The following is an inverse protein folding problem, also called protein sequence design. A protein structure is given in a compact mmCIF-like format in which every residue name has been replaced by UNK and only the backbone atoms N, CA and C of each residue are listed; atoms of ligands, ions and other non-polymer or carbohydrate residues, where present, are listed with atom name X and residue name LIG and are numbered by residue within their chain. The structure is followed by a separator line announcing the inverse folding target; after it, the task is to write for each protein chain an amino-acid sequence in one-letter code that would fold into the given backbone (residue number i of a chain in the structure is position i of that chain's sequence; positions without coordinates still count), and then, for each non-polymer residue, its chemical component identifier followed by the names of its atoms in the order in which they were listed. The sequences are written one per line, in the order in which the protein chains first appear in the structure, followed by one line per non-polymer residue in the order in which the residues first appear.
data_IF_286146144942
#
_entry.id   IF_286146144942
#
_cell.length_a   1.000
_cell.length_b   1.000
_cell.length_c   1.000
_cell.angle_alpha   90.00
_cell.angle_beta   90.00
_cell.angle_gamma   90.00
#
_symmetry.space_group_name_H-M   'P 1'
#
loop_
_entity.id
_entity.type
_entity.pdbx_description
1 polymer ?
#
# COMPACT_ATOMS: atom_id res chain seq x y z
N UNK A 1 13.31 -25.78 -5.57
CA UNK A 1 14.18 -26.34 -6.71
C UNK A 1 13.52 -26.53 -7.55
N UNK A 2 13.98 -26.61 -8.87
CA UNK A 2 15.41 -26.30 -9.79
C UNK A 2 15.19 -25.38 -10.68
N UNK A 3 16.07 -24.95 -11.15
CA UNK A 3 16.64 -23.56 -11.99
C UNK A 3 16.68 -24.27 -13.86
N UNK A 4 16.46 -23.80 -14.66
CA UNK A 4 16.97 -23.23 -15.96
C UNK A 4 16.83 -24.07 -16.65
N UNK A 5 16.91 -24.21 -17.94
CA UNK A 5 17.81 -24.13 -19.31
C UNK A 5 16.82 -24.08 -20.55
N UNK A 6 16.71 -23.16 -21.57
CA UNK A 6 17.37 -23.31 -22.86
C UNK A 6 17.00 -24.30 -23.47
N UNK A 7 16.64 -23.96 -24.92
CA UNK A 7 17.02 -24.44 -26.43
C UNK A 7 16.13 -23.22 -26.65
N UNK A 8 17.60 -22.70 -28.22
CA UNK A 8 18.17 -23.46 -28.67
C UNK A 8 18.00 -23.59 -30.27
N UNK A 9 18.19 -23.14 -30.99
CA UNK A 9 18.33 -23.40 -32.63
C UNK A 9 19.22 -22.03 -33.31
N UNK A 10 20.47 -22.04 -33.43
CA UNK A 10 21.05 -22.97 -34.27
C UNK A 10 21.43 -22.62 -35.48
N UNK A 11 22.54 -21.49 -35.67
CA UNK A 11 23.59 -22.30 -36.15
C UNK A 11 23.60 -22.13 -37.90
N UNK A 12 24.87 -21.71 -38.89
CA UNK A 12 25.30 -21.73 -39.84
C UNK A 12 25.39 -20.33 -40.23
N UNK A 13 26.17 -19.52 -41.30
CA UNK A 13 27.69 -20.63 -40.92
C UNK A 13 28.59 -18.64 -41.37
N UNK A 14 29.76 -19.04 -40.31
CA UNK A 14 31.19 -17.96 -40.66
C UNK A 14 31.90 -18.09 -42.02
N UNK A 15 32.20 -17.42 -42.12
CA UNK A 15 34.38 -17.45 -42.70
C UNK A 15 34.20 -15.78 -43.00
N UNK A 16 35.35 -15.11 -43.31
CA UNK A 16 36.49 -15.31 -42.02
C UNK A 16 37.69 -14.02 -42.69
N UNK A 17 38.34 -13.62 -41.96
CA UNK A 17 39.67 -12.91 -41.96
C UNK A 17 39.23 -11.71 -42.59
N UNK A 18 39.60 -10.09 -41.72
CA UNK A 18 40.60 -9.43 -41.90
C UNK A 18 42.33 -9.74 -41.99
N UNK A 19 43.00 -8.90 -42.58
CA UNK A 19 43.79 -8.21 -41.88
C UNK A 19 44.12 -6.69 -42.43
N UNK A 20 44.06 -5.48 -41.71
CA UNK A 20 45.48 -4.45 -41.60
C UNK A 20 45.28 -3.42 -42.52
N UNK A 21 44.97 -2.12 -42.39
CA UNK A 21 45.58 -0.77 -42.78
C UNK A 21 47.28 -1.12 -43.05
N UNK A 22 47.73 0.04 -43.52
CA UNK A 22 47.44 1.60 -44.32
C UNK A 22 47.59 1.64 -45.57
N UNK A 23 46.92 2.93 -45.94
CA UNK A 23 47.44 3.72 -47.02
C UNK A 23 46.32 5.14 -46.79
N UNK A 24 47.03 6.33 -47.00
CA UNK A 24 46.27 7.36 -47.09
C UNK A 24 46.52 7.89 -48.45
N UNK A 25 45.25 7.99 -49.47
CA UNK A 25 45.62 8.39 -50.44
C UNK A 25 44.25 9.51 -50.80
N UNK A 26 44.45 10.46 -51.06
CA UNK A 26 43.40 12.05 -51.53
C UNK A 26 42.63 11.43 -52.66
N UNK A 27 41.20 11.48 -52.18
CA UNK A 27 40.05 11.21 -52.50
C UNK A 27 39.44 12.70 -53.85
N UNK A 28 40.41 13.05 -54.53
CA UNK A 28 39.95 13.58 -55.80
C UNK A 28 40.32 12.66 -56.98
N UNK A 29 39.08 12.99 -57.98
CA UNK A 29 38.74 11.94 -59.25
C UNK A 29 38.37 10.55 -58.74
N UNK A 30 36.62 10.37 -58.90
CA UNK A 30 36.19 9.23 -59.19
C UNK A 30 36.38 9.34 -60.78
N UNK A 31 37.27 8.84 -61.43
CA UNK A 31 36.90 8.09 -62.54
C UNK A 31 37.07 6.42 -62.42
N UNK A 32 36.38 6.14 -62.91
CA UNK A 32 35.61 4.78 -63.52
C UNK A 32 36.76 4.52 -64.21
N UNK A 33 37.33 3.34 -64.29
CA UNK A 33 38.29 2.38 -65.52
C UNK A 33 36.70 1.20 -65.05
N UNK A 34 35.91 0.89 -65.79
CA UNK A 34 34.99 0.17 -65.97
C UNK A 34 35.67 -1.21 -65.89
N UNK A 35 34.65 -2.23 -65.05
CA UNK A 35 35.66 -3.56 -64.93
C UNK A 35 36.42 -4.26 -66.22
N UNK A 36 37.22 -4.32 -66.60
CA UNK A 36 37.50 -5.23 -67.78
C UNK A 36 37.44 -6.40 -67.43
N UNK A 37 36.04 -7.14 -68.08
CA UNK A 37 35.68 -8.25 -68.18
C UNK A 37 35.56 -8.20 -69.59
N UNK A 38 36.15 -9.25 -70.29
CA UNK A 38 35.97 -9.33 -71.37
C UNK A 38 34.80 -8.54 -72.49
N UNK A 39 35.39 -7.86 -73.45
CA UNK A 39 34.91 -7.50 -74.95
C UNK A 39 33.20 -7.74 -75.20
N UNK A 40 33.06 -7.34 -74.59
CA UNK A 40 30.97 -7.13 -74.72
C UNK A 40 31.17 -6.03 -75.55
N UNK A 41 30.92 -6.23 -77.23
CA UNK A 41 31.00 -4.89 -77.90
C UNK A 41 29.69 -3.52 -77.41
N UNK A 42 30.28 -2.83 -76.87
CA UNK A 42 29.41 -1.75 -76.54
C UNK A 42 28.23 -1.37 -77.49
N UNK A 43 26.92 -1.93 -77.90
CA UNK A 43 26.05 -1.77 -79.02
C UNK A 43 25.13 -0.54 -78.40
N UNK A 44 24.66 -0.24 -79.23
CA UNK A 44 23.06 0.50 -79.09
C UNK A 44 21.87 0.26 -78.72
N UNK A 45 21.98 -1.28 -78.37
CA UNK A 45 21.40 -1.83 -77.66
C UNK A 45 21.24 -1.50 -76.11
N UNK A 46 22.77 -2.47 -75.84
CA UNK A 46 23.00 -2.05 -74.06
C UNK A 46 23.10 -0.84 -73.68
N UNK A 47 23.03 0.32 -74.71
CA UNK A 47 22.89 1.31 -73.59
C UNK A 47 21.45 1.80 -73.54
N UNK A 48 20.36 1.25 -74.75
CA UNK A 48 18.98 1.65 -74.58
C UNK A 48 18.34 0.89 -73.76
N UNK A 49 18.93 -0.48 -73.28
CA UNK A 49 18.37 -0.76 -72.13
C UNK A 49 18.92 -0.43 -70.89
N UNK A 50 19.89 0.24 -70.79
CA UNK A 50 20.65 0.61 -69.68
C UNK A 50 19.57 1.94 -69.64
N UNK A 51 19.49 2.68 -70.15
CA UNK A 51 18.72 4.17 -70.00
C UNK A 51 17.00 3.56 -69.69
N UNK A 52 16.52 2.54 -70.19
CA UNK A 52 15.14 1.95 -70.14
C UNK A 52 15.01 1.77 -68.45
N UNK A 53 16.44 0.67 -68.33
CA UNK A 53 16.09 0.48 -66.69
C UNK A 53 16.41 1.39 -65.65
N UNK A 54 17.58 2.21 -66.00
CA UNK A 54 17.74 3.36 -65.15
C UNK A 54 16.15 4.59 -64.97
N UNK A 55 15.60 4.41 -66.07
CA UNK A 55 14.36 5.45 -66.48
C UNK A 55 13.31 4.57 -65.41
N UNK A 56 13.05 3.10 -65.29
CA UNK A 56 12.28 2.58 -64.77
C UNK A 56 12.41 2.30 -63.15
N UNK A 57 13.60 2.56 -62.27
CA UNK A 57 14.17 2.98 -61.79
C UNK A 57 13.55 3.88 -60.85
N UNK A 58 13.00 3.64 -59.45
CA UNK A 58 13.18 5.12 -58.02
C UNK A 58 13.61 5.86 -58.47
N UNK A 59 15.10 5.69 -58.46
CA UNK A 59 15.98 7.22 -58.08
C UNK A 59 15.75 8.05 -59.76
N UNK A 60 15.33 7.69 -60.61
CA UNK A 60 15.02 8.76 -61.83
C UNK A 60 13.32 9.00 -61.30
N UNK A 61 12.57 7.81 -61.00
CA UNK A 61 11.02 8.77 -60.59
C UNK A 61 11.51 9.81 -59.44
N UNK A 62 12.18 9.69 -58.73
CA UNK A 62 12.15 10.47 -57.87
C UNK A 62 13.52 12.20 -57.98
N UNK A 63 14.15 12.12 -59.26
CA UNK A 63 14.86 13.05 -59.42
C UNK A 63 14.01 14.78 -59.73
N UNK A 64 14.52 15.69 -59.71
CA UNK A 64 13.77 16.86 -59.92
C UNK A 64 13.73 17.16 -61.67
N UNK A 65 12.55 18.08 -61.79
CA UNK A 65 12.43 17.91 -63.33
C UNK A 65 13.60 18.60 -63.76
N UNK A 66 14.28 19.22 -63.42
CA UNK A 66 15.68 19.93 -64.28
C UNK A 66 16.63 18.74 -64.78
N UNK A 67 16.94 18.08 -63.76
CA UNK A 67 18.02 16.63 -63.76
C UNK A 67 17.24 15.67 -64.65
N UNK A 68 15.76 15.46 -64.57
CA UNK A 68 14.99 14.87 -65.63
C UNK A 68 15.28 15.54 -67.07
N UNK A 69 15.26 16.10 -67.23
CA UNK A 69 14.95 16.79 -68.70
C UNK A 69 16.46 17.00 -69.01
N UNK A 70 17.54 17.24 -68.36
CA UNK A 70 18.69 17.60 -68.73
C UNK A 70 19.19 16.13 -69.00
N UNK A 71 18.75 15.03 -68.07
CA UNK A 71 19.35 13.84 -69.04
C UNK A 71 18.42 12.85 -70.23
N UNK A 72 16.82 13.16 -70.13
CA UNK A 72 16.01 13.53 -71.27
C UNK A 72 16.23 13.76 -72.47
N UNK A 73 16.93 15.22 -72.72
CA UNK A 73 17.93 15.60 -73.64
C UNK A 73 19.23 15.53 -73.91
N UNK A 74 20.06 14.73 -72.58
CA UNK A 74 21.54 13.79 -73.52
C UNK A 74 20.74 13.03 -74.28
N UNK A 75 19.64 12.21 -74.44
CA UNK A 75 19.58 11.28 -74.86
C UNK A 75 18.50 11.30 -75.91
N UNK A 76 17.70 12.56 -76.15
CA UNK A 76 16.60 12.94 -77.00
C UNK A 76 16.70 12.34 -78.10
N UNK A 77 18.12 12.87 -79.09
CA UNK A 77 18.76 12.39 -80.64
C UNK A 77 19.38 11.34 -80.68
N UNK A 78 19.52 10.59 -79.49
CA UNK A 78 20.28 9.36 -80.13
C UNK A 78 19.93 7.97 -81.04
N UNK A 79 20.29 7.45 -81.72
CA UNK A 79 20.00 6.68 -82.48
C UNK A 79 20.86 5.84 -83.20
N UNK A 80 20.86 4.42 -83.74
CA UNK A 80 21.91 3.52 -84.06
C UNK A 80 22.94 4.21 -85.28
N UNK A 81 21.83 5.38 -85.90
CA UNK A 81 23.08 5.96 -87.16
C UNK A 81 24.13 7.06 -86.08
N UNK A 82 23.59 7.43 -85.34
CA UNK A 82 24.32 8.50 -84.90
C UNK A 82 25.35 8.10 -82.83
N UNK A 83 25.16 6.64 -82.70
CA UNK A 83 25.53 6.09 -81.87
C UNK A 83 27.07 5.95 -81.92
N UNK A 84 27.74 6.55 -80.73
CA UNK A 84 29.40 6.29 -81.11
C UNK A 84 29.92 5.67 -79.72
N UNK A 85 30.95 5.16 -79.11
CA UNK A 85 31.78 5.31 -77.80
C UNK A 85 31.75 6.56 -77.42
N UNK A 86 31.69 7.83 -77.63
CA UNK A 86 31.47 9.01 -76.62
C UNK A 86 30.65 9.32 -76.53
N UNK A 87 29.59 9.03 -77.02
CA UNK A 87 27.47 9.05 -76.12
C UNK A 87 27.41 8.04 -75.48
N UNK A 88 27.81 6.85 -75.63
CA UNK A 88 27.76 5.65 -75.11
C UNK A 88 28.82 6.21 -73.35
N UNK A 89 29.90 6.66 -73.49
CA UNK A 89 30.29 7.20 -72.30
C UNK A 89 30.00 8.38 -71.44
N UNK A 90 29.12 9.40 -72.00
CA UNK A 90 28.94 10.13 -71.49
C UNK A 90 27.51 10.06 -70.74
N UNK A 91 26.33 9.42 -71.36
CA UNK A 91 25.11 8.80 -71.25
C UNK A 91 25.65 8.20 -69.64
N UNK A 92 26.14 6.84 -69.69
CA UNK A 92 26.84 5.71 -68.84
C UNK A 92 27.89 6.91 -67.38
N UNK A 93 28.09 7.53 -67.63
CA UNK A 93 28.86 9.01 -67.10
C UNK A 93 27.64 9.55 -66.13
N UNK A 94 26.69 10.21 -66.71
CA UNK A 94 25.17 10.79 -66.19
C UNK A 94 24.67 9.63 -65.11
N UNK A 95 24.41 8.16 -65.91
CA UNK A 95 23.53 7.48 -65.19
C UNK A 95 24.80 7.25 -63.67
N UNK A 96 25.29 7.33 -64.01
CA UNK A 96 26.59 7.19 -62.80
C UNK A 96 26.66 8.17 -61.79
N UNK A 97 26.63 9.63 -62.33
CA UNK A 97 26.91 10.64 -61.73
C UNK A 97 25.36 11.23 -60.74
N UNK A 98 24.14 10.33 -61.41
CA UNK A 98 22.61 10.27 -60.90
C UNK A 98 22.74 9.99 -59.33
N UNK A 99 23.41 8.23 -59.63
CA UNK A 99 23.54 7.09 -58.50
C UNK A 99 24.37 7.55 -57.86
N UNK A 100 25.22 7.96 -57.73
CA UNK A 100 26.08 8.29 -57.16
C UNK A 100 25.95 9.75 -55.74
N UNK A 101 24.85 10.43 -56.13
CA UNK A 101 24.56 11.48 -55.58
C UNK A 101 23.49 11.69 -54.51
N UNK A 102 22.44 10.46 -55.68
CA UNK A 102 21.45 9.45 -54.25
C UNK A 102 22.13 8.92 -53.55
N UNK A 103 23.04 7.97 -53.68
CA UNK A 103 23.57 7.41 -52.46
C UNK A 103 24.29 7.90 -51.37
N UNK A 104 24.99 9.07 -52.36
CA UNK A 104 25.51 9.99 -50.89
C UNK A 104 24.62 10.71 -49.98
N UNK A 105 23.70 11.22 -50.62
CA UNK A 105 22.49 11.75 -49.80
C UNK A 105 21.53 10.55 -48.74
N UNK A 106 21.48 9.39 -49.04
CA UNK A 106 20.73 8.66 -48.49
C UNK A 106 22.11 7.97 -46.97
N UNK A 107 23.15 7.99 -47.90
CA UNK A 107 24.14 8.05 -46.74
C UNK A 107 24.32 9.17 -45.58
N UNK A 108 24.51 9.96 -46.11
CA UNK A 108 24.19 11.08 -45.34
C UNK A 108 22.89 11.49 -44.42
N UNK A 109 22.10 10.82 -44.90
CA UNK A 109 21.17 11.12 -44.14
C UNK A 109 20.72 10.04 -43.16
N UNK A 110 21.33 8.91 -43.49
CA UNK A 110 21.50 7.39 -42.18
C UNK A 110 22.46 8.25 -41.19
N UNK A 111 23.62 8.73 -41.76
CA UNK A 111 24.72 8.97 -40.42
C UNK A 111 24.09 10.03 -39.81
N UNK A 112 23.44 10.96 -39.84
CA UNK A 112 22.60 11.85 -39.14
C UNK A 112 21.86 10.91 -38.37
N UNK A 113 21.32 10.03 -38.82
CA UNK A 113 20.00 9.60 -38.03
C UNK A 113 20.84 8.60 -36.69
N UNK A 114 21.91 8.35 -37.07
CA UNK A 114 23.12 7.16 -36.23
C UNK A 114 23.74 8.25 -35.16
N UNK A 115 23.94 9.57 -35.26
CA UNK A 115 24.30 9.77 -34.27
C UNK A 115 23.29 9.88 -32.95
N UNK A 116 21.74 9.60 -33.09
CA UNK A 116 21.10 9.26 -31.97
C UNK A 116 21.26 7.73 -30.89
N UNK A 117 20.42 7.93 -30.31
CA UNK A 117 20.49 6.56 -29.22
C UNK A 117 20.27 5.23 -29.85
N UNK A 118 20.83 4.61 -31.10
CA UNK A 118 20.94 3.65 -31.46
C UNK A 118 21.42 2.41 -30.81
N UNK A 119 21.30 1.45 -30.97
CA UNK A 119 21.92 0.05 -31.06
C UNK A 119 22.82 -0.12 -31.38
N UNK A 120 24.04 -0.52 -30.51
CA UNK A 120 25.28 -0.57 -31.34
C UNK A 120 25.02 -1.50 -32.33
N UNK A 121 24.38 -3.08 -32.11
CA UNK A 121 24.30 -3.27 -33.54
C UNK A 121 23.54 -2.47 -35.03
N UNK A 122 22.84 -1.65 -34.69
CA UNK A 122 22.41 -0.66 -35.87
C UNK A 122 23.81 0.29 -36.74
N UNK A 123 24.20 0.38 -35.22
CA UNK A 123 25.88 1.68 -35.40
C UNK A 123 26.73 0.60 -36.04
N UNK A 124 27.00 -0.42 -35.84
CA UNK A 124 27.87 -1.36 -36.30
C UNK A 124 27.75 -1.90 -38.31
N UNK A 125 26.16 -2.18 -38.82
CA UNK A 125 25.70 -2.36 -39.48
C UNK A 125 26.12 -1.03 -40.48
N UNK A 126 25.84 -0.02 -39.70
CA UNK A 126 26.48 1.13 -41.23
C UNK A 126 27.76 1.83 -40.86
N UNK A 127 28.72 1.02 -40.21
CA UNK A 127 30.17 1.62 -40.14
C UNK A 127 30.76 0.49 -40.97
N UNK A 128 29.86 -0.60 -41.54
CA UNK A 128 30.06 -1.78 -42.58
C UNK A 128 30.01 -0.86 -44.12
N UNK A 129 29.01 -0.27 -44.06
CA UNK A 129 28.99 0.19 -45.18
C UNK A 129 29.71 1.49 -45.75
N UNK A 130 30.33 1.40 -46.82
CA UNK A 130 31.46 2.47 -47.42
C UNK A 130 30.44 3.80 -47.74
N UNK A 131 31.29 4.54 -48.04
CA UNK A 131 30.76 6.03 -48.31
C UNK A 131 30.56 6.23 -49.78
N UNK A 132 31.61 5.15 -50.52
CA UNK A 132 31.43 5.11 -52.47
C UNK A 132 31.58 3.81 -52.28
N UNK A 133 31.57 3.40 -53.90
CA UNK A 133 31.26 2.37 -54.49
C UNK A 133 32.49 1.76 -55.46
N UNK A 134 32.78 0.87 -55.50
CA UNK A 134 34.04 0.91 -56.47
C UNK A 134 33.25 0.16 -57.77
N UNK A 135 32.26 -0.39 -57.63
CA UNK A 135 31.45 -1.34 -59.00
C UNK A 135 29.81 -1.02 -58.79
N UNK A 136 29.51 -1.02 -60.42
CA UNK A 136 27.55 -0.84 -60.23
C UNK A 136 26.96 -2.63 -59.16
N UNK A 137 27.44 -3.31 -59.32
CA UNK A 137 27.17 -4.72 -58.23
C UNK A 137 27.10 -4.06 -56.77
N UNK A 138 28.33 -3.31 -56.29
CA UNK A 138 28.74 -2.78 -55.13
C UNK A 138 27.60 -1.86 -54.84
N UNK A 139 27.28 -0.86 -55.60
CA UNK A 139 26.13 0.43 -55.62
C UNK A 139 24.97 -0.42 -54.81
N UNK A 140 24.33 -1.65 -55.93
CA UNK A 140 23.26 -2.15 -55.58
C UNK A 140 23.00 -2.72 -54.44
N UNK A 141 23.74 -3.09 -54.10
CA UNK A 141 23.85 -3.81 -52.71
C UNK A 141 24.24 -2.58 -51.41
N UNK A 142 24.84 -1.56 -51.75
CA UNK A 142 24.64 -0.91 -50.58
C UNK A 142 23.86 0.09 -50.68
N UNK A 143 23.17 0.45 -51.70
CA UNK A 143 22.16 1.13 -51.81
C UNK A 143 20.85 0.73 -51.22
N UNK A 144 20.92 -0.80 -51.40
CA UNK A 144 19.90 -1.65 -50.93
C UNK A 144 19.88 -1.48 -49.17
N UNK A 145 21.39 -1.67 -48.89
CA UNK A 145 21.04 -2.15 -47.43
C UNK A 145 21.01 -0.97 -46.62
N UNK A 146 21.78 0.42 -46.86
CA UNK A 146 21.07 1.37 -46.91
C UNK A 146 19.74 1.86 -46.54
N UNK A 147 18.96 1.10 -47.35
CA UNK A 147 17.07 1.78 -47.24
C UNK A 147 16.96 0.80 -46.10
N UNK A 148 16.93 -0.82 -46.11
CA UNK A 148 17.01 -1.85 -45.27
C UNK A 148 17.04 -0.90 -43.73
N UNK A 149 18.35 -0.29 -43.41
CA UNK A 149 19.03 -0.10 -42.58
C UNK A 149 18.09 1.22 -42.01
N UNK A 150 17.82 2.31 -42.88
CA UNK A 150 16.80 3.35 -42.40
C UNK A 150 15.48 3.13 -42.60
N UNK A 151 14.64 1.79 -42.57
CA UNK A 151 13.90 1.40 -41.99
C UNK A 151 13.58 0.78 -40.96
N UNK A 152 14.81 -0.07 -40.31
CA UNK A 152 15.19 -0.36 -38.87
C UNK A 152 15.67 0.27 -38.39
N UNK A 153 16.41 2.02 -38.47
CA UNK A 153 16.36 3.04 -37.51
C UNK A 153 15.02 3.46 -37.00
N UNK A 154 14.08 3.56 -38.31
CA UNK A 154 12.79 3.90 -38.13
C UNK A 154 11.80 3.30 -36.91
N UNK A 155 11.72 2.14 -37.42
CA UNK A 155 11.79 0.98 -36.56
C UNK A 155 11.59 1.23 -35.18
N UNK A 156 13.02 1.09 -35.06
CA UNK A 156 13.78 1.64 -33.70
C UNK A 156 13.37 2.68 -32.44
N UNK A 157 13.42 4.04 -33.22
CA UNK A 157 12.83 5.27 -33.07
C UNK A 157 11.54 5.28 -31.99
N UNK A 158 10.22 4.11 -33.23
CA UNK A 158 9.11 4.42 -32.40
C UNK A 158 8.91 3.58 -31.71
N UNK A 159 9.88 1.90 -31.80
CA UNK A 159 9.99 1.61 -30.38
C UNK A 159 10.65 2.22 -28.90
N UNK A 160 11.82 3.04 -29.80
CA UNK A 160 11.87 4.06 -28.39
C UNK A 160 10.77 4.90 -27.35
N UNK A 161 10.26 5.75 -28.60
CA UNK A 161 9.57 6.84 -28.12
C UNK A 161 7.53 5.75 -27.51
N UNK A 162 7.60 4.74 -27.29
CA UNK A 162 6.65 4.27 -26.90
C UNK A 162 7.29 3.62 -25.85
N UNK A 163 8.26 3.23 -25.55
CA UNK A 163 8.86 2.57 -24.57
C UNK A 163 8.77 3.79 -23.25
N UNK A 164 10.05 4.77 -23.64
CA UNK A 164 9.92 6.25 -22.70
C UNK A 164 8.87 6.46 -22.17
N UNK A 165 7.62 6.65 -23.08
CA UNK A 165 6.09 6.96 -22.40
C UNK A 165 5.84 5.79 -21.47
N UNK A 166 5.46 4.64 -21.71
CA UNK A 166 5.53 3.79 -20.51
C UNK A 166 6.50 3.38 -19.77
N UNK A 167 7.72 4.09 -19.83
CA UNK A 167 8.68 4.18 -18.75
C UNK A 167 7.84 5.51 -17.43
N UNK A 168 7.66 6.86 -18.03
CA UNK A 168 7.02 7.91 -17.98
C UNK A 168 5.60 7.43 -17.29
N UNK A 169 4.86 6.93 -17.67
CA UNK A 169 4.18 6.46 -17.28
C UNK A 169 4.20 5.01 -15.69
N UNK A 170 4.59 4.34 -15.96
CA UNK A 170 5.73 4.13 -14.80
C UNK A 170 6.21 4.56 -13.49
N UNK A 171 6.91 5.54 -13.75
CA UNK A 171 7.25 6.36 -12.59
C UNK A 171 5.81 7.34 -11.94
N UNK A 172 5.10 7.83 -12.83
CA UNK A 172 4.21 8.54 -12.41
C UNK A 172 3.45 8.03 -11.47
N UNK A 173 2.58 6.45 -12.17
CA UNK A 173 1.91 5.68 -10.76
C UNK A 173 2.50 5.20 -10.23
N UNK A 174 3.44 5.37 -9.77
CA UNK A 174 4.59 4.43 -8.51
C UNK A 174 5.35 5.61 -8.07
N UNK A 175 5.02 7.01 -7.64
CA UNK A 175 5.34 7.91 -6.72
C UNK A 175 6.12 7.62 -5.31
N UNK A 176 5.25 6.44 -5.10
CA UNK A 176 5.43 6.16 -3.75
C UNK A 176 6.95 5.57 -3.55
N UNK A 177 7.44 4.30 -4.76
CA UNK A 177 8.42 3.77 -4.57
C UNK A 177 9.78 4.83 -4.93
N UNK A 178 11.05 4.88 -4.45
CA UNK A 178 12.09 5.07 -4.98
C UNK A 178 12.28 4.60 -6.38
N UNK A 179 12.33 5.80 -7.28
CA UNK A 179 12.79 5.73 -8.68
C UNK A 179 13.81 6.63 -9.19
N UNK A 180 14.72 7.06 -8.54
CA UNK A 180 15.81 8.15 -8.76
C UNK A 180 16.00 7.63 -10.27
N UNK A 181 16.84 6.31 -9.89
CA UNK A 181 17.60 5.97 -11.09
C UNK A 181 16.94 5.68 -12.90
N UNK A 182 15.94 5.28 -12.74
CA UNK A 182 14.97 5.39 -13.49
C UNK A 182 14.88 6.66 -14.28
N UNK A 183 14.66 7.45 -13.54
CA UNK A 183 14.15 8.86 -13.75
C UNK A 183 15.53 9.43 -14.55
N UNK A 184 16.65 9.76 -14.25
CA UNK A 184 17.55 9.56 -14.59
C UNK A 184 17.91 9.05 -16.18
N UNK A 185 17.50 7.78 -16.14
CA UNK A 185 17.15 7.15 -17.70
C UNK A 185 16.10 7.76 -18.85
N UNK A 186 14.92 8.16 -17.89
CA UNK A 186 14.15 8.71 -18.63
C UNK A 186 14.35 10.36 -18.92
N UNK A 187 14.96 10.98 -18.32
CA UNK A 187 15.73 12.58 -18.63
C UNK A 187 16.88 12.45 -19.83
N UNK A 188 17.53 11.47 -19.69
CA UNK A 188 18.66 11.21 -20.51
C UNK A 188 17.75 10.87 -22.02
N UNK A 189 18.42 12.09 -22.59
CA UNK A 189 18.27 12.69 -24.40
C UNK A 189 19.41 11.18 -24.67
N UNK A 190 19.83 10.77 -24.01
CA UNK A 190 21.06 10.08 -24.66
C UNK A 190 20.62 8.59 -24.92
N UNK A 191 19.60 7.92 -23.80
CA UNK A 191 19.47 6.46 -23.76
C UNK A 191 18.68 6.00 -24.82
N UNK A 192 19.38 4.49 -24.86
CA UNK A 192 19.25 3.50 -26.14
C UNK A 192 17.65 2.82 -25.39
N UNK A 193 17.46 2.13 -26.35
CA UNK A 193 16.17 0.96 -26.14
C UNK A 193 16.33 0.11 -25.02
N UNK A 194 17.65 -0.56 -24.76
CA UNK A 194 17.60 -1.53 -23.82
C UNK A 194 18.30 -0.73 -22.15
N UNK A 195 18.61 0.42 -22.03
CA UNK A 195 18.17 1.35 -20.91
C UNK A 195 17.27 1.38 -20.84
N UNK A 196 16.10 1.93 -21.30
CA UNK A 196 15.01 2.04 -21.41
C UNK A 196 14.07 0.95 -21.12
N UNK A 197 14.49 -0.30 -21.39
CA UNK A 197 13.77 -1.50 -21.37
C UNK A 197 14.24 -1.81 -19.79
N UNK A 198 15.57 -1.97 -19.77
CA UNK A 198 15.89 -2.33 -18.15
C UNK A 198 15.25 -1.23 -16.91
N UNK A 199 15.18 -0.23 -17.10
CA UNK A 199 14.92 0.68 -16.32
C UNK A 199 13.15 0.44 -15.82
N UNK A 200 12.54 -0.29 -17.36
CA UNK A 200 10.66 -0.46 -16.72
C UNK A 200 11.32 -2.17 -16.10
N UNK A 201 11.87 -3.04 -16.12
CA UNK A 201 11.95 -3.91 -15.59
C UNK A 201 12.25 -4.04 -14.23
N UNK A 202 13.61 -2.52 -13.81
CA UNK A 202 13.11 -2.45 -12.44
C UNK A 202 12.53 -1.66 -12.06
N UNK A 203 11.67 -0.91 -12.22
CA UNK A 203 9.80 -0.81 -11.83
C UNK A 203 9.44 -2.13 -10.85
N UNK A 204 9.37 -3.08 -12.27
CA UNK A 204 8.03 -3.73 -11.77
C UNK A 204 8.67 -4.48 -11.15
N UNK A 205 10.12 -4.76 -10.77
CA UNK A 205 10.67 -5.34 -9.19
C UNK A 205 10.12 -5.05 -8.41
N UNK A 206 10.81 -3.56 -8.40
CA UNK A 206 10.10 -2.80 -7.28
C UNK A 206 8.98 -2.61 -6.69
N UNK A 207 7.93 -3.02 -7.73
CA UNK A 207 6.46 -2.84 -7.59
C UNK A 207 6.15 -4.35 -7.06
N UNK A 208 6.74 -5.18 -7.40
CA UNK A 208 6.29 -6.65 -6.93
C UNK A 208 6.88 -6.96 -5.15
N UNK A 209 8.06 -6.55 -4.88
CA UNK A 209 9.09 -6.34 -3.36
C UNK A 209 8.05 -5.61 -2.85
N UNK A 210 7.41 -4.49 -3.24
CA UNK A 210 6.96 -3.47 -2.51
C UNK A 210 5.43 -4.54 -2.18
N UNK A 211 4.52 -4.93 -3.10
CA UNK A 211 3.18 -5.94 -3.03
C UNK A 211 4.03 -6.70 -2.39
N UNK A 212 4.85 -7.89 -2.19
CA UNK A 212 5.49 -8.85 -1.16
C UNK A 212 5.37 -8.20 0.41
N UNK A 213 6.14 -7.31 0.03
CA UNK A 213 6.08 -6.67 1.80
C UNK A 213 4.49 -6.78 2.30
N UNK A 214 4.09 -5.99 1.58
CA UNK A 214 2.40 -5.56 1.83
C UNK A 214 1.67 -6.63 2.57
N UNK A 215 1.40 -7.62 1.26
CA UNK A 215 1.31 -8.95 1.74
C UNK A 215 1.92 -10.01 2.97
N UNK A 216 3.02 -9.61 3.16
CA UNK A 216 3.95 -9.95 4.51
C UNK A 216 3.29 -9.65 5.41
N UNK A 217 3.56 -8.42 5.58
CA UNK A 217 2.70 -7.68 6.76
C UNK A 217 1.28 -8.02 7.16
N UNK A 218 0.32 -7.88 6.31
CA UNK A 218 -1.47 -8.28 6.16
C UNK A 218 -1.35 -9.78 6.55
N UNK A 219 0.02 -10.54 6.62
CA UNK A 219 -0.06 -12.21 6.63
C UNK A 219 0.04 -11.91 8.44
N UNK A 220 0.73 -10.72 9.09
CA UNK A 220 1.58 -11.04 10.41
C UNK A 220 0.67 -10.20 11.16
N UNK A 221 0.04 -9.36 10.69
CA UNK A 221 -1.57 -8.70 11.28
C UNK A 221 -2.76 -9.89 11.40
N UNK A 222 -2.58 -10.45 10.36
CA UNK A 222 -3.85 -11.39 11.02
C UNK A 222 -3.52 -12.56 12.03
N UNK A 223 -2.12 -12.95 11.52
CA UNK A 223 -1.27 -13.68 12.68
C UNK A 223 -1.23 -13.46 14.32
N UNK A 224 -1.39 -12.01 14.23
CA UNK A 224 -0.99 -11.14 15.54
C UNK A 224 -2.45 -11.22 15.97
N UNK A 225 -3.65 -10.72 15.05
CA UNK A 225 -4.90 -11.31 15.90
C UNK A 225 -5.62 -12.27 16.52
N UNK A 226 -4.87 -13.65 15.75
CA UNK A 226 -5.64 -14.88 15.76
C UNK A 226 -5.50 -15.52 17.35
N UNK A 227 -3.90 -14.60 17.50
CA UNK A 227 -3.54 -15.49 18.47
C UNK A 227 -3.79 -14.58 19.63
N UNK A 228 -4.22 -13.15 19.38
CA UNK A 228 -4.65 -12.53 20.69
C UNK A 228 -6.17 -12.61 20.75
N UNK A 229 -6.95 -13.31 19.91
CA UNK A 229 -8.32 -14.29 20.35
C UNK A 229 -8.16 -14.83 20.98
N UNK A 230 -7.06 -16.15 20.55
CA UNK A 230 -6.94 -17.71 21.15
C UNK A 230 -6.63 -17.21 22.49
N UNK A 231 -5.65 -16.49 23.24
CA UNK A 231 -5.15 -15.83 24.15
C UNK A 231 -6.44 -15.49 25.38
N UNK A 232 -7.35 -14.26 24.39
CA UNK A 232 -8.27 -14.15 25.18
C UNK A 232 -9.30 -15.04 25.58
N UNK A 233 -9.60 -15.70 24.62
CA UNK A 233 -10.29 -17.21 24.77
C UNK A 233 -10.19 -18.33 25.56
N UNK A 234 -8.74 -18.37 25.86
CA UNK A 234 -8.03 -19.24 26.75
C UNK A 234 -8.05 -18.98 28.48
N UNK A 235 -7.75 -17.51 28.51
CA UNK A 235 -7.64 -16.64 29.74
C UNK A 235 -9.07 -16.58 30.26
N UNK A 236 -9.90 -16.71 29.23
CA UNK A 236 -11.66 -16.42 29.97
C UNK A 236 -11.93 -17.08 30.83
N UNK A 237 -11.76 -18.51 31.12
CA UNK A 237 -11.87 -19.49 31.97
C UNK A 237 -11.02 -19.16 33.72
N UNK A 238 -9.89 -18.65 33.34
CA UNK A 238 -9.14 -17.78 34.48
C UNK A 238 -9.85 -16.59 35.09
N UNK A 239 -10.75 -16.25 34.02
CA UNK A 239 -11.32 -14.56 34.62
C UNK A 239 -12.47 -14.95 35.66
N UNK A 240 -13.03 -15.87 34.89
CA UNK A 240 -14.57 -16.59 35.73
C UNK A 240 -13.91 -17.25 36.99
N UNK A 241 -12.60 -17.66 37.15
CA UNK A 241 -12.28 -17.86 38.73
C UNK A 241 -12.18 -16.81 39.80
N UNK A 242 -11.82 -15.84 39.04
CA UNK A 242 -11.40 -14.67 39.66
C UNK A 242 -12.56 -14.19 40.76
N UNK A 243 -12.31 -13.57 41.77
CA UNK A 243 -13.18 -13.14 42.88
C UNK A 243 -14.19 -11.95 42.52
N UNK A 244 -13.44 -11.10 41.73
CA UNK A 244 -14.06 -9.80 40.85
C UNK A 244 -14.86 -10.29 39.93
N UNK A 245 -14.88 -11.56 38.79
CA UNK A 245 -15.98 -11.95 38.07
C UNK A 245 -16.87 -12.42 39.26
N UNK A 246 -16.28 -13.33 39.88
CA UNK A 246 -17.48 -13.56 41.09
C UNK A 246 -18.35 -13.09 41.29
N UNK A 247 -17.83 -11.79 42.66
CA UNK A 247 -19.01 -10.99 43.25
C UNK A 247 -18.86 -9.82 42.05
N UNK A 248 -19.37 -9.91 40.49
CA UNK A 248 -19.60 -8.42 39.88
C UNK A 248 -21.34 -8.95 39.42
N UNK A 249 -22.17 -8.01 39.66
CA UNK A 249 -23.17 -8.31 38.81
C UNK A 249 -23.40 -9.32 37.96
N UNK A 250 -24.75 -9.62 38.22
CA UNK A 250 -25.36 -10.53 36.70
C UNK A 250 -25.13 -9.99 35.68
N UNK A 251 -25.95 -8.45 35.52
CA UNK A 251 -25.62 -7.73 34.31
C UNK A 251 -24.42 -7.51 33.73
N UNK A 252 -23.19 -7.56 34.25
CA UNK A 252 -21.97 -7.20 33.88
C UNK A 252 -21.07 -8.83 33.68
N UNK A 253 -21.57 -9.67 34.43
CA UNK A 253 -21.28 -11.21 33.53
C UNK A 253 -21.73 -11.55 32.24
N UNK A 254 -23.26 -11.06 32.46
CA UNK A 254 -23.89 -11.17 30.70
C UNK A 254 -23.26 -10.67 29.66
N UNK A 255 -22.76 -9.32 30.07
CA UNK A 255 -22.55 -8.05 29.15
C UNK A 255 -20.69 -9.20 28.69
N UNK A 256 -20.56 -9.25 29.70
CA UNK A 256 -18.85 -9.65 29.25
C UNK A 256 -19.35 -11.73 28.63
N UNK A 257 -20.32 -12.38 28.86
CA UNK A 257 -20.37 -13.34 27.96
C UNK A 257 -20.91 -13.37 26.73
N UNK A 258 -21.61 -12.71 26.26
CA UNK A 258 -22.05 -11.78 25.25
C UNK A 258 -21.00 -11.72 24.71
N UNK A 259 -19.87 -10.61 24.84
CA UNK A 259 -18.74 -10.40 24.43
C UNK A 259 -17.81 -11.47 24.16
N UNK A 260 -17.37 -12.40 24.60
CA UNK A 260 -16.86 -13.80 24.81
C UNK A 260 -17.67 -14.65 23.60
N UNK A 261 -18.39 -14.47 23.56
CA UNK A 261 -19.46 -15.16 22.47
C UNK A 261 -18.91 -14.39 21.09
N UNK A 262 -18.91 -12.91 20.92
CA UNK A 262 -18.77 -12.72 19.70
C UNK A 262 -17.43 -12.96 19.46
N UNK A 263 -16.51 -12.60 20.38
CA UNK A 263 -15.01 -13.35 20.07
C UNK A 263 -14.09 -14.80 19.88
N UNK A 264 -15.53 -15.60 20.14
CA UNK A 264 -15.53 -17.12 19.65
C UNK A 264 -15.60 -16.84 18.21
N UNK A 265 -16.78 -16.16 18.08
CA UNK A 265 -17.05 -16.17 16.45
C UNK A 265 -16.30 -15.13 15.72
N UNK A 266 -15.65 -14.87 16.62
CA UNK A 266 -14.63 -13.21 15.24
C UNK A 266 -13.42 -14.70 15.51
N UNK A 267 -13.35 -15.97 15.96
CA UNK A 267 -12.31 -16.69 15.42
C UNK A 267 -12.21 -17.83 14.53
N UNK A 268 -13.40 -18.13 14.26
CA UNK A 268 -14.28 -18.31 12.81
C UNK A 268 -14.07 -17.58 11.99
N UNK A 269 -14.63 -16.73 12.11
CA UNK A 269 -15.20 -15.34 10.85
C UNK A 269 -13.46 -14.67 10.14
N UNK A 270 -12.44 -15.07 11.20
CA UNK A 270 -10.45 -14.58 10.57
C UNK A 270 -10.33 -16.02 9.93
N UNK A 271 -10.81 -17.22 10.26
CA UNK A 271 -10.16 -17.97 8.96
C UNK A 271 -11.06 -18.32 8.37
N UNK A 272 -12.26 -18.32 7.79
CA UNK A 272 -13.01 -18.14 7.13
C UNK A 272 -12.74 -16.26 5.53
N UNK A 273 -11.90 -15.83 6.73
CA UNK A 273 -11.22 -14.86 5.82
C UNK A 273 -12.45 -13.43 5.85
N UNK A 274 -13.31 -13.64 6.35
CA UNK A 274 -14.55 -12.59 6.55
C UNK A 274 -13.85 -11.02 7.06
N UNK A 275 -14.74 -10.06 6.58
CA UNK A 275 -13.90 -8.75 6.54
C UNK A 275 -14.44 -8.23 8.11
N UNK A 276 -14.24 -8.29 9.24
CA UNK A 276 -14.27 -7.35 10.43
C UNK A 276 -13.39 -6.98 11.28
N UNK A 277 -14.10 -5.68 12.44
CA UNK A 277 -13.61 -5.39 12.75
C UNK A 277 -12.61 -6.17 14.51
N UNK A 278 -11.84 -6.98 13.74
CA UNK A 278 -11.19 -8.06 15.15
C UNK A 278 -10.38 -7.38 16.39
N UNK A 279 -9.61 -6.14 15.56
CA UNK A 279 -9.01 -5.12 16.84
C UNK A 279 -10.67 -5.06 18.24
N UNK A 280 -11.31 -4.10 17.43
CA UNK A 280 -12.20 -3.80 18.13
C UNK A 280 -13.26 -4.43 19.03
N UNK A 281 -13.19 -6.41 18.55
CA UNK A 281 -14.07 -7.22 19.59
C UNK A 281 -12.93 -7.58 20.32
N UNK A 282 -11.74 -8.05 20.08
CA UNK A 282 -10.73 -7.93 21.23
C UNK A 282 -10.72 -6.46 22.41
N UNK A 283 -10.68 -5.61 21.73
CA UNK A 283 -11.10 -4.37 22.85
C UNK A 283 -11.88 -4.30 23.87
N UNK A 284 -12.79 -4.64 23.17
CA UNK A 284 -14.21 -4.09 23.66
C UNK A 284 -14.35 -5.57 25.06
N UNK A 285 -14.15 -6.75 24.27
CA UNK A 285 -14.13 -7.99 25.44
C UNK A 285 -13.13 -7.55 26.47
N UNK A 286 -11.94 -6.79 26.36
CA UNK A 286 -10.40 -6.64 27.62
C UNK A 286 -11.28 -5.37 28.08
N UNK A 287 -12.15 -4.57 27.87
CA UNK A 287 -12.43 -3.56 28.18
C UNK A 287 -13.67 -4.13 29.39
N UNK A 288 -14.45 -5.12 29.18
CA UNK A 288 -15.45 -5.40 29.88
C UNK A 288 -14.41 -6.37 30.94
N UNK A 289 -13.52 -6.74 30.82
CA UNK A 289 -12.75 -7.64 31.84
C UNK A 289 -12.47 -6.68 32.83
N UNK A 290 -11.79 -5.74 32.44
CA UNK A 290 -10.88 -4.44 33.16
C UNK A 290 -12.65 -3.47 33.84
N UNK A 291 -13.15 -3.34 33.35
CA UNK A 291 -14.23 -3.04 34.15
C UNK A 291 -15.14 -3.84 34.67
N UNK A 292 -15.26 -4.87 35.18
CA UNK A 292 -16.19 -5.62 36.37
C UNK A 292 -16.16 -5.33 37.36
N UNK A 293 -17.54 -5.22 37.62
CA UNK A 293 -17.94 -3.84 38.79
C UNK A 293 -17.91 -5.19 40.22
N UNK A 294 -17.08 -6.55 40.31
CA UNK A 294 -17.08 -6.66 41.67
C UNK A 294 -15.91 -6.50 42.32
N UNK A 295 -15.12 -5.43 41.44
CA UNK A 295 -13.93 -4.53 42.41
C UNK A 295 -14.69 -3.31 43.26
N UNK A 296 -15.85 -2.67 42.82
CA UNK A 296 -16.80 -2.45 44.04
C UNK A 296 -16.77 -2.64 45.25
N UNK A 297 -17.40 -4.11 44.77
CA UNK A 297 -18.26 -4.96 46.05
C UNK A 297 -16.74 -5.54 46.85
N UNK A 298 -15.67 -5.72 46.14
CA UNK A 298 -14.69 -6.34 46.91
C UNK A 298 -14.20 -4.86 47.91
N UNK A 299 -14.11 -3.30 47.08
CA UNK A 299 -13.72 -2.05 47.15
C UNK A 299 -14.29 -1.52 49.05
N UNK A 300 -15.71 -1.90 48.81
CA UNK A 300 -16.95 -2.17 49.73
C UNK A 300 -16.81 -2.63 50.72
N UNK A 301 -16.70 -3.85 50.69
CA UNK A 301 -16.36 -4.89 51.68
C UNK A 301 -15.23 -4.85 52.73
N UNK A 302 -14.01 -4.34 52.30
CA UNK A 302 -12.44 -3.97 52.83
C UNK A 302 -12.83 -2.77 53.59
N UNK A 303 -13.50 -1.74 53.15
CA UNK A 303 -14.22 -0.87 53.76
C UNK A 303 -15.25 -1.10 55.05
N UNK A 304 -16.37 -1.66 54.77
CA UNK A 304 -17.02 -2.31 55.37
C UNK A 304 -15.94 -3.02 56.97
N UNK A 305 -15.25 -3.75 56.44
CA UNK A 305 -13.88 -4.64 57.18
C UNK A 305 -13.10 -3.68 58.37
N UNK A 306 -13.06 -2.56 57.68
CA UNK A 306 -12.26 -1.75 58.09
C UNK A 306 -12.89 -0.90 59.53
N UNK A 307 -13.72 -0.77 58.79
CA UNK A 307 -15.17 0.12 59.85
C UNK A 307 -15.24 -0.76 61.20
N UNK A 308 -16.17 -2.43 60.72
CA UNK A 308 -16.45 -2.84 61.91
C UNK A 308 -15.09 -3.62 62.83
N UNK A 309 -14.15 -3.56 62.44
CA UNK A 309 -12.61 -3.60 63.41
C UNK A 309 -12.25 -2.17 64.14
N UNK A 310 -12.77 -1.48 63.86
CA UNK A 310 -12.32 0.21 64.53
C UNK A 310 -13.52 0.59 65.38
N UNK A 311 -14.43 -0.20 65.29
CA UNK A 311 -15.79 -0.20 66.09
C UNK A 311 -16.31 -1.32 66.82
N UNK A 312 -16.04 -2.43 66.97
CA UNK A 312 -16.39 -3.34 67.59
C UNK A 312 -16.56 -3.62 68.80
N UNK A 313 -15.32 -2.98 69.57
CA UNK A 313 -15.61 -2.68 71.00
C UNK A 313 -17.06 -2.13 71.82
N UNK A 314 -17.78 -1.33 70.43
CA UNK A 314 -18.74 -0.69 70.58
C UNK A 314 -19.77 -0.99 70.53
N UNK A 315 -19.90 -2.62 70.23
CA UNK A 315 -21.06 -3.44 70.15
C UNK A 315 -20.68 -4.37 71.59
N UNK A 316 -22.28 -4.19 72.22
CA UNK A 316 -21.74 -4.85 74.12
C UNK A 316 -22.86 -6.12 73.92
N UNK A 317 -23.38 -6.75 72.77
CA UNK A 317 -23.47 -7.95 72.80
C UNK A 317 -22.79 -8.90 71.68
N UNK A 318 -22.08 -9.62 72.65
CA UNK A 318 -20.39 -10.58 72.71
C UNK A 318 -21.46 -11.63 71.32
N UNK A 319 -22.40 -12.22 71.65
CA UNK A 319 -22.81 -13.37 70.62
C UNK A 319 -23.04 -12.20 69.61
N UNK A 320 -24.15 -11.17 69.09
CA UNK A 320 -24.24 -10.37 67.91
C UNK A 320 -23.16 -9.67 67.00
N UNK A 321 -21.63 -9.58 68.02
CA UNK A 321 -20.70 -9.51 67.54
C UNK A 321 -20.03 -10.26 66.94
N UNK A 322 -20.08 -11.24 67.73
CA UNK A 322 -19.19 -12.51 67.07
C UNK A 322 -20.05 -13.11 65.62
N UNK A 323 -21.64 -12.86 65.63
CA UNK A 323 -22.12 -13.44 64.44
C UNK A 323 -21.83 -12.60 63.49
N UNK A 324 -21.79 -11.03 63.51
CA UNK A 324 -21.95 -9.99 62.83
C UNK A 324 -20.15 -10.16 62.13
N UNK A 325 -18.96 -10.47 63.05
CA UNK A 325 -17.82 -10.75 62.29
C UNK A 325 -17.57 -11.97 61.77
N UNK A 326 -18.34 -13.68 61.94
CA UNK A 326 -18.35 -14.74 61.61
C UNK A 326 -19.16 -14.60 60.00
N UNK A 327 -20.46 -13.90 59.74
CA UNK A 327 -20.59 -13.20 58.53
C UNK A 327 -20.11 -12.09 57.87
N UNK A 328 -19.41 -11.37 58.39
CA UNK A 328 -18.41 -10.55 57.26
C UNK A 328 -17.27 -11.46 56.82
N UNK A 329 -16.56 -11.82 57.44
CA UNK A 329 -15.63 -13.06 57.33
C UNK A 329 -16.07 -13.69 56.35
N UNK A 330 -16.87 -14.27 55.67
CA UNK A 330 -17.49 -15.41 55.17
C UNK A 330 -18.11 -14.89 53.68
N UNK A 331 -18.25 -13.29 53.34
CA UNK A 331 -19.00 -12.91 52.47
C UNK A 331 -18.08 -13.22 50.87
N UNK A 332 -16.15 -13.42 51.49
CA UNK A 332 -15.72 -13.70 50.26
C UNK A 332 -16.15 -14.94 49.40
N UNK A 333 -16.35 -15.88 50.59
CA UNK A 333 -16.57 -17.47 49.88
C UNK A 333 -18.12 -17.59 50.01
N UNK A 334 -18.85 -17.01 50.05
CA UNK A 334 -20.41 -17.00 49.62
C UNK A 334 -20.56 -16.48 48.70
N UNK A 335 -20.78 -17.59 47.50
CA UNK A 335 -21.55 -16.81 46.00
C UNK A 335 -22.50 -16.35 46.14
N UNK A 336 -23.34 -16.99 46.83
CA UNK A 336 -24.78 -16.34 46.99
C UNK A 336 -24.81 -14.58 47.60
N UNK A 337 -23.60 -13.87 48.63
CA UNK A 337 -23.33 -13.01 48.92
C UNK A 337 -22.96 -11.81 47.81
N UNK A 338 -24.43 -10.81 47.43
CA UNK A 338 -24.14 -10.04 46.50
C UNK A 338 -24.48 -8.94 47.39
N UNK A 339 -24.66 -7.71 46.40
CA UNK A 339 -24.22 -6.03 46.69
C UNK A 339 -25.04 -5.84 47.80
N UNK A 340 -26.57 -6.25 47.70
CA UNK A 340 -27.79 -5.91 48.17
C UNK A 340 -27.60 -6.65 50.13
N UNK A 341 -26.90 -7.73 49.98
CA UNK A 341 -26.73 -8.38 51.61
C UNK A 341 -25.59 -7.81 51.83
N UNK A 342 -24.78 -6.90 50.94
CA UNK A 342 -23.35 -6.30 51.76
C UNK A 342 -23.91 -4.63 52.46
N UNK A 343 -24.93 -4.07 51.71
CA UNK A 343 -25.32 -2.90 52.44
C UNK A 343 -26.31 -3.24 53.70
N UNK A 344 -26.92 -4.30 53.63
CA UNK A 344 -27.74 -4.94 54.65
C UNK A 344 -27.07 -5.04 55.89
N UNK A 345 -25.83 -6.07 55.49
CA UNK A 345 -24.92 -6.31 56.51
C UNK A 345 -24.34 -4.87 56.77
N UNK A 346 -23.72 -4.58 56.17
CA UNK A 346 -23.41 -2.74 56.50
C UNK A 346 -24.38 -2.05 57.34
N UNK A 347 -25.33 -2.19 57.67
CA UNK A 347 -26.61 -1.29 58.28
C UNK A 347 -26.71 -1.99 58.74
N UNK A 348 -26.73 -3.31 59.15
CA UNK A 348 -26.38 -4.01 60.72
C UNK A 348 -25.40 -4.08 61.21
N UNK A 349 -24.14 -4.10 61.06
CA UNK A 349 -22.77 -3.56 61.64
C UNK A 349 -23.63 -1.69 62.21
N UNK A 350 -23.60 -0.77 61.17
CA UNK A 350 -24.00 0.75 62.13
C UNK A 350 -25.02 0.54 63.05
N UNK A 351 -26.06 -0.37 62.64
CA UNK A 351 -27.02 -0.32 64.10
C UNK A 351 -26.44 -1.08 65.28
N UNK A 352 -25.67 -1.97 65.20
CA UNK A 352 -25.52 -2.67 66.18
C UNK A 352 -24.07 -1.43 67.29
N UNK A 353 -23.61 -0.55 66.24
CA UNK A 353 -22.31 0.11 66.85
C UNK A 353 -23.25 1.49 67.73
N UNK A 354 -24.46 1.89 67.25
CA UNK A 354 -24.61 2.74 67.48
C UNK A 354 -25.96 2.42 68.11
N UNK A 355 -26.38 0.98 68.81
CA UNK A 355 -27.47 0.37 69.71
C UNK A 355 -26.75 1.65 70.93
N UNK A 356 -28.27 2.57 71.46
CA UNK A 356 -27.94 2.84 72.79
C UNK A 356 -28.53 1.55 73.86
N UNK A 357 -27.82 2.00 74.79
CA UNK A 357 -27.93 0.80 76.25
C UNK A 357 -29.51 1.11 75.98
N UNK A 358 -30.51 -0.07 76.68
CA UNK A 358 -32.02 0.03 76.46
C UNK A 358 -31.91 0.66 78.06
N UNK A 359 -32.46 1.65 78.55
CA UNK A 359 -33.07 2.30 79.30
C UNK A 359 -33.99 0.96 79.89
N UNK A 360 -33.91 0.76 81.09
CA UNK A 360 -34.39 -0.15 82.16
C UNK A 360 -35.69 0.17 82.70
N UNK A 361 -36.98 0.08 81.69
CA UNK A 361 -38.13 0.62 82.18
C UNK A 361 -38.53 0.41 83.53
N UNK A 362 -38.25 2.10 84.41
CA UNK A 362 -38.31 2.13 85.45
C UNK A 362 -39.83 1.33 85.80
N UNK A 363 -39.82 0.17 87.02
CA UNK A 363 -40.68 -0.43 87.77
C UNK A 363 -42.02 1.20 88.26
N UNK A 364 -42.84 1.22 87.29
CA UNK A 364 -43.76 2.39 87.71
C UNK A 364 -44.58 2.30 89.10
N UNK A 365 -44.14 3.06 90.22
CA UNK A 365 -44.96 2.85 91.33
C UNK A 365 -46.11 2.95 91.02
N UNK A 366 -46.41 1.58 91.97
CA UNK A 366 -48.37 1.40 91.96
C UNK A 366 -48.54 2.48 93.45
N UNK A 367 -48.93 3.55 92.35
CA UNK A 367 -50.22 4.89 92.97
C UNK A 367 -51.84 4.07 93.50
N UNK A 368 -52.01 3.67 94.94
CA UNK A 368 -53.20 3.54 95.56
C UNK A 368 -53.72 4.88 95.46
N UNK A 369 -54.71 4.82 94.68
CA UNK A 369 -55.57 6.00 94.76
C UNK A 369 -56.89 5.32 95.65
N UNK A 370 -57.00 6.44 97.04
CA UNK A 370 -58.44 6.22 97.80
C UNK A 370 -59.88 6.95 96.64
N UNK A 371 -60.90 6.44 96.42
CA UNK A 371 -61.80 6.64 95.90
C UNK A 371 -62.84 8.00 96.82
N UNK A 372 -63.11 8.73 96.02
CA UNK A 372 -64.42 9.93 96.34
C UNK A 372 -65.17 10.59 95.59
N UNK A 373 -66.39 10.18 94.79
CA UNK A 373 -67.50 11.11 94.58
C UNK A 373 -67.16 12.34 92.98
N UNK A 374 -67.75 12.23 92.36
CA UNK A 374 -68.84 13.03 91.49
C UNK A 374 -69.04 14.73 91.66
N UNK A 375 -68.12 14.88 90.18
CA UNK A 375 -68.74 15.61 89.53
C UNK A 375 -69.54 17.04 89.64
N UNK A 376 -69.42 18.70 89.27
CA UNK A 376 -70.44 18.29 87.57
C UNK A 376 -69.42 18.97 86.57
N UNK A 377 -70.01 18.35 85.16
CA UNK A 377 -69.79 19.38 83.70
C UNK A 377 -69.66 20.26 83.39
N UNK A 378 -68.96 21.05 82.67
CA UNK A 378 -68.68 21.87 81.80
C UNK A 378 -68.27 22.22 80.71
N UNK A 379 -69.36 22.08 79.72
CA UNK A 379 -69.09 22.51 78.01
C UNK A 379 -68.82 24.04 77.68
N UNK A 380 -68.16 24.43 76.99
CA UNK A 380 -67.67 25.36 75.80
C UNK A 380 -66.73 25.42 75.21
N UNK A 381 -66.17 24.67 73.99
CA UNK A 381 -66.34 25.58 72.53
C UNK A 381 -64.99 25.51 71.89
N UNK A 382 -64.58 25.27 70.52
CA UNK A 382 -64.10 25.45 69.78
C UNK A 382 -63.05 26.50 69.98
N UNK A 383 -61.36 26.43 69.58
CA UNK A 383 -60.91 26.72 68.50
C UNK A 383 -59.46 26.06 68.03
N UNK A 384 -59.99 25.56 66.65
CA UNK A 384 -59.12 25.28 65.71
C UNK A 384 -57.29 25.84 65.88
N UNK A 385 -56.59 25.54 65.84
CA UNK A 385 -55.37 25.91 65.62
C UNK A 385 -54.61 24.39 64.90
N UNK A 386 -54.98 23.88 63.52
CA UNK A 386 -54.02 23.07 63.09
C UNK A 386 -53.00 24.08 62.28
N UNK A 387 -51.78 23.63 63.25
CA UNK A 387 -50.75 23.71 62.51
C UNK A 387 -49.51 22.32 62.78
N UNK A 388 -49.59 21.20 61.21
CA UNK A 388 -48.60 20.33 61.29
C UNK A 388 -47.63 21.18 60.45
N UNK A 389 -46.30 20.52 60.79
CA UNK A 389 -45.37 19.61 59.59
C UNK A 389 -44.32 19.11 60.38
N UNK A 390 -44.51 18.04 60.65
CA UNK A 390 -42.75 17.64 61.25
C UNK A 390 -41.75 17.62 59.63
N UNK A 391 -40.48 18.61 60.29
CA UNK A 391 -39.11 17.81 59.45
C UNK A 391 -38.48 18.67 60.05
N UNK A 392 -37.39 18.07 61.20
CA UNK A 392 -36.19 18.72 61.34
C UNK A 392 -34.91 17.38 61.57
N UNK A 393 -35.25 16.50 60.42
CA UNK A 393 -34.23 15.71 59.92
C UNK A 393 -33.61 15.58 58.79
N UNK A 394 -33.68 17.00 58.17
CA UNK A 394 -32.73 16.77 57.02
C UNK A 394 -31.53 17.95 56.47
N UNK A 395 -31.20 17.86 57.47
CA UNK A 395 -29.99 19.22 57.85
C UNK A 395 -28.27 18.55 57.86
N UNK A 396 -28.59 17.41 58.67
CA UNK A 396 -26.95 16.94 58.72
C UNK A 396 -26.64 16.16 57.07
N UNK A 397 -27.46 15.52 56.26
CA UNK A 397 -26.99 14.80 55.07
C UNK A 397 -26.67 15.94 53.91
N UNK A 398 -26.22 17.17 54.20
CA UNK A 398 -26.15 17.94 53.05
C UNK A 398 -24.26 18.21 53.50
N UNK A 399 -23.73 19.03 54.58
CA UNK A 399 -22.94 19.36 54.93
C UNK A 399 -21.58 18.32 54.67
N UNK A 400 -21.51 16.56 54.44
CA UNK A 400 -20.54 15.94 54.05
C UNK A 400 -20.57 16.15 52.29
N UNK A 401 -21.47 16.46 51.62
CA UNK A 401 -21.02 16.17 49.65
C UNK A 401 -20.50 17.60 49.65
N UNK A 402 -20.56 18.93 50.49
CA UNK A 402 -19.66 19.69 50.12
C UNK A 402 -18.01 19.73 50.49
N UNK A 403 -17.44 19.13 51.11
CA UNK A 403 -15.87 18.71 51.69
C UNK A 403 -15.40 17.96 50.86
N UNK A 404 -15.93 16.76 50.38
CA UNK A 404 -15.65 16.01 49.05
C UNK A 404 -15.30 16.20 47.81
N UNK A 405 -16.26 17.32 46.86
CA UNK A 405 -16.16 17.82 45.98
C UNK A 405 -14.70 19.16 45.96
N UNK A 406 -14.38 19.46 46.96
CA UNK A 406 -13.55 20.93 47.34
C UNK A 406 -12.01 20.39 47.29
N UNK A 407 -11.77 19.41 47.66
CA UNK A 407 -10.33 18.56 47.34
C UNK A 407 -10.00 18.12 45.98
N UNK A 408 -10.98 17.66 45.91
CA UNK A 408 -11.26 17.15 44.19
C UNK A 408 -10.65 18.10 42.88
N UNK A 409 -11.06 19.51 43.62
CA UNK A 409 -11.07 20.94 42.26
C UNK A 409 -9.06 22.00 42.78
N UNK A 410 -8.54 21.05 43.59
CA UNK A 410 -7.33 22.07 44.05
C UNK A 410 -6.02 21.19 43.55
N UNK A 411 -6.41 19.89 42.58
CA UNK A 411 -5.46 19.45 42.26
C UNK A 411 -5.16 19.43 40.49
N UNK A 412 -6.00 20.22 39.89
CA UNK A 412 -5.72 21.03 38.72
C UNK A 412 -5.63 22.26 38.31
N UNK A 413 -4.39 22.60 39.41
CA UNK A 413 -3.57 23.84 38.82
C UNK A 413 -2.03 23.55 39.19
#
# INVERSE_FOLDING_TARGET
MKKKNILGLGLGLLMLTSPINPIEKNYKNIAFAGDMTTSEENTYDSIISEIEDFKKSEIYKNLNEKVKKDFDDLIGNLNEENFTQESYNKISEKISEIKLAEYKKLYKEIKTMIKGNLSDKLKNNFNEIKESYDSVQEYNQNYNNLNILKDKINAYNKELALDRNILKEGIEKNKNLDLADEKKVLDNEDSNLDSVNEAIKSINKKVDDFNEKVRKKAKEEKEKLAKEIEDAIKNHEEVKKDIVYKKSSKEAKDKLEKAFNELKNSQIALKEGKEEDFGKIIDKYNELVNNLDGKIFIDELNALIKYFNENQDKIKDEEKKAKLSKELNSVVDDDQFDSEKLKDLEKRIKDAVNEKPGYLEQETPKRVTVSRSKNPVVKKSRSFVRTGIGSIAKVAGVLVLAAGGYLYLKKKK
#
